data_IF_439199693670
#
_entry.id   IF_439199693670
#
_cell.length_a   1.000
_cell.length_b   1.000
_cell.length_c   1.000
_cell.angle_alpha   90.00
_cell.angle_beta   90.00
_cell.angle_gamma   90.00
#
_symmetry.space_group_name_H-M   'P 1'
#
loop_
_entity.id
_entity.type
_entity.pdbx_description
1 polymer ?
#
# COMPACT_ATOMS: atom_id res chain seq x y z
N UNK A 1 1.83 2.90 -8.89
CA UNK A 1 0.95 2.29 -7.99
C UNK A 1 -0.52 2.46 -7.81
N UNK A 2 -1.81 2.31 -7.90
CA UNK A 2 -2.66 3.41 -8.09
C UNK A 2 -2.94 3.51 -6.38
N UNK A 3 -3.05 2.44 -5.42
CA UNK A 3 -3.51 2.53 -4.25
C UNK A 3 -2.33 3.06 -3.75
N UNK A 4 -1.16 3.25 -3.50
CA UNK A 4 -0.02 3.67 -3.38
C UNK A 4 -0.06 5.21 -3.09
N UNK A 5 -0.52 6.10 -4.61
CA UNK A 5 -0.72 7.02 -4.80
C UNK A 5 -1.88 7.58 -4.08
N UNK A 6 -3.03 7.15 -3.40
CA UNK A 6 -4.34 7.15 -2.94
C UNK A 6 -3.83 7.27 -1.52
N UNK A 7 -3.01 6.35 -0.82
CA UNK A 7 -2.65 6.38 0.52
C UNK A 7 -1.88 7.37 0.70
N UNK A 8 -0.74 7.61 -0.30
CA UNK A 8 0.17 8.73 0.26
C UNK A 8 -0.66 10.21 -0.22
N UNK A 9 -1.48 10.16 0.69
CA UNK A 9 -2.42 11.61 0.71
C UNK A 9 -3.14 12.14 2.15
N UNK A 10 -1.89 12.24 3.10
CA UNK A 10 -1.91 12.91 4.61
C UNK A 10 -2.68 13.89 4.64
N UNK A 11 -2.30 14.46 3.60
CA UNK A 11 -3.11 15.90 4.30
C UNK A 11 -4.94 15.78 3.66
N UNK A 12 -5.49 14.39 3.67
CA UNK A 12 -6.71 14.35 3.09
C UNK A 12 -7.61 14.20 4.27
N UNK A 13 -9.12 14.40 4.74
CA UNK A 13 -9.96 14.19 5.63
C UNK A 13 -9.76 12.48 5.37
N UNK A 14 -9.88 11.88 6.75
CA UNK A 14 -10.07 10.56 6.82
C UNK A 14 -11.16 9.70 5.77
N UNK A 15 -12.57 10.09 6.05
CA UNK A 15 -13.08 9.66 5.08
C UNK A 15 -13.31 9.74 3.35
N UNK A 16 -12.18 10.67 2.65
CA UNK A 16 -11.87 11.17 1.76
C UNK A 16 -10.75 10.21 1.36
N UNK A 17 -9.72 10.33 2.01
CA UNK A 17 -8.47 9.06 2.35
C UNK A 17 -8.81 7.77 1.94
N UNK A 18 -10.24 7.19 3.11
CA UNK A 18 -10.37 5.82 3.18
C UNK A 18 -11.18 5.67 1.79
N UNK A 19 -12.15 6.47 1.19
CA UNK A 19 -12.52 6.00 -0.31
C UNK A 19 -11.55 6.22 -1.41
N UNK A 20 -10.44 6.64 -1.40
CA UNK A 20 -9.43 6.54 -2.65
C UNK A 20 -8.66 5.30 -2.18
N UNK A 21 -8.60 4.42 -1.41
CA UNK A 21 -8.02 3.18 -0.95
C UNK A 21 -8.62 2.19 -0.95
N UNK A 22 -10.20 2.12 -0.24
CA UNK A 22 -10.66 1.09 -0.59
C UNK A 22 -11.08 0.52 -1.92
N UNK A 23 -11.34 1.01 -3.14
CA UNK A 23 -11.21 0.38 -4.11
C UNK A 23 -10.34 -0.65 -4.73
N UNK A 24 -8.92 -0.37 -4.14
CA UNK A 24 -8.01 -1.24 -4.16
C UNK A 24 -7.46 -2.30 -3.03
N UNK A 25 -8.52 -2.33 -2.23
CA UNK A 25 -8.23 -2.99 -0.94
C UNK A 25 -9.20 -4.43 -1.10
N UNK A 26 -8.37 -5.31 -0.31
CA UNK A 26 -9.44 -6.00 0.10
C UNK A 26 -10.32 -6.16 0.94
N UNK A 27 -11.65 -6.14 1.46
CA UNK A 27 -12.47 -6.14 2.64
C UNK A 27 -11.83 -5.69 4.08
N UNK A 28 -11.29 -6.93 3.95
CA UNK A 28 -10.94 -6.75 5.56
C UNK A 28 -9.90 -5.80 5.90
N UNK A 29 -8.78 -5.61 4.80
CA UNK A 29 -7.91 -4.34 4.49
C UNK A 29 -8.48 -3.08 4.60
N UNK A 30 -9.55 -2.71 3.81
CA UNK A 30 -10.40 -1.70 3.34
C UNK A 30 -10.96 -1.23 5.20
N UNK A 31 -11.34 -2.03 5.78
CA UNK A 31 -12.13 -1.91 7.39
C UNK A 31 -10.97 -1.85 8.29
N UNK A 32 -9.76 -2.57 8.15
CA UNK A 32 -8.84 -1.47 8.84
C UNK A 32 -7.96 -0.12 8.71
N UNK A 33 -8.27 0.02 7.37
CA UNK A 33 -7.75 1.44 6.98
C UNK A 33 -8.75 2.56 7.12
N UNK A 34 -9.85 1.58 7.31
CA UNK A 34 -11.14 2.68 7.84
C UNK A 34 -11.01 3.48 9.17
N UNK A 35 -9.79 2.72 9.96
CA UNK A 35 -9.41 3.27 11.56
C UNK A 35 -8.39 3.82 11.58
N UNK A 36 -7.58 4.09 10.76
CA UNK A 36 -6.43 4.55 10.45
C UNK A 36 -6.78 6.04 10.26
N UNK A 37 -6.00 7.11 11.23
CA UNK A 37 -5.72 8.52 10.85
C UNK A 37 -4.90 8.84 9.87
N UNK A 38 -4.90 9.43 8.25
CA UNK A 38 -4.15 9.54 7.16
C UNK A 38 -2.88 10.36 7.82
N UNK A 39 -2.97 11.08 8.67
CA UNK A 39 -1.61 12.07 9.18
C UNK A 39 -0.91 11.24 9.44
N UNK A 40 -0.73 9.96 9.94
CA UNK A 40 -0.13 8.87 10.70
C UNK A 40 0.60 8.34 9.33
N UNK A 41 0.49 8.87 8.01
CA UNK A 41 1.37 7.99 6.59
C UNK A 41 2.20 8.75 6.76
N UNK A 42 3.34 8.61 6.77
CA UNK A 42 4.59 9.33 6.39
C UNK A 42 5.19 9.22 5.19
N UNK A 43 4.53 8.82 4.12
CA UNK A 43 4.81 9.14 2.96
C UNK A 43 3.71 10.36 1.98
N UNK A 44 4.34 11.23 0.85
CA UNK A 44 3.43 11.87 0.48
C UNK A 44 3.62 11.89 -0.70
N UNK A 45 4.73 10.92 -1.27
CA UNK A 45 4.51 10.56 -2.65
C UNK A 45 5.47 9.48 -3.11
N UNK A 46 5.20 8.82 -4.10
CA UNK A 46 6.05 7.55 -4.87
C UNK A 46 6.85 8.35 -5.62
N UNK A 47 8.25 8.47 -5.59
CA UNK A 47 9.46 8.71 -5.88
C UNK A 47 10.26 7.47 -7.15
N UNK A 48 9.88 6.68 -7.47
CA UNK A 48 10.08 5.72 -8.61
C UNK A 48 8.98 4.42 -8.74
N UNK A 49 9.50 3.73 -10.19
CA UNK A 49 8.24 2.69 -10.55
C UNK A 49 8.19 1.79 -9.15
N UNK A 50 7.20 0.86 -8.82
CA UNK A 50 7.08 0.01 -8.69
C UNK A 50 8.04 -1.13 -8.86
N UNK A 51 8.16 -1.87 -8.28
CA UNK A 51 8.96 -3.16 -8.59
C UNK A 51 8.72 -4.48 -8.45
N UNK A 52 8.18 -5.76 -8.49
CA UNK A 52 7.88 -6.74 -8.25
C UNK A 52 8.86 -7.70 -7.27
N UNK A 53 9.26 -7.96 -6.08
CA UNK A 53 10.31 -8.57 -4.94
C UNK A 53 9.58 -9.93 -5.32
N UNK A 54 8.75 -10.17 -5.10
CA UNK A 54 8.27 -11.74 -4.95
C UNK A 54 6.45 -12.09 -5.85
N UNK A 55 6.58 -13.11 -6.68
CA UNK A 55 4.92 -12.56 -7.37
C UNK A 55 5.39 -14.98 -7.69
N UNK A 56 3.72 -15.50 -7.03
CA UNK A 56 3.38 -16.68 -7.76
C UNK A 56 1.90 -15.97 -8.42
N UNK A 57 0.87 -17.21 -8.97
CA UNK A 57 -0.13 -17.06 -9.17
C UNK A 57 -1.52 -15.95 -8.90
N UNK A 58 -0.95 -16.05 -7.19
CA UNK A 58 -1.99 -16.09 -6.11
C UNK A 58 -1.56 -14.77 -5.21
N UNK A 59 -0.28 -14.20 -5.42
CA UNK A 59 0.38 -13.19 -4.62
C UNK A 59 1.40 -12.56 -5.33
N UNK A 60 1.92 -11.12 -5.04
CA UNK A 60 2.14 -10.33 -5.72
C UNK A 60 2.91 -9.17 -4.61
N UNK A 61 4.08 -9.13 -4.39
CA UNK A 61 4.83 -8.09 -3.60
C UNK A 61 5.74 -7.50 -4.13
N UNK A 62 5.17 -6.08 -3.97
CA UNK A 62 5.64 -5.05 -4.94
C UNK A 62 6.24 -3.59 -4.20
N UNK A 63 7.70 -3.92 -4.10
CA UNK A 63 8.45 -3.05 -3.50
C UNK A 63 7.85 -1.34 -3.88
N UNK A 64 7.62 -0.73 -3.59
CA UNK A 64 7.43 0.85 -4.23
C UNK A 64 7.96 1.95 -3.77
N UNK A 65 9.59 2.69 -3.92
CA UNK A 65 9.76 3.71 -3.36
C UNK A 65 8.82 4.69 -2.97
N UNK A 66 8.88 5.54 -1.64
CA UNK A 66 8.04 7.12 -1.31
C UNK A 66 9.45 7.58 -0.73
N UNK A 67 8.64 8.82 -0.79
CA UNK A 67 9.49 10.35 -0.06
C UNK A 67 9.81 9.84 1.93
N UNK A 68 9.23 8.81 2.03
CA UNK A 68 9.57 8.66 3.02
C UNK A 68 10.21 6.90 3.70
N UNK A 69 10.63 5.86 2.31
CA UNK A 69 11.49 5.28 2.42
C UNK A 69 11.09 3.95 1.51
N UNK A 70 11.13 2.82 1.19
CA UNK A 70 10.49 1.91 0.59
C UNK A 70 9.01 1.20 1.01
N UNK A 71 8.22 1.34 0.67
CA UNK A 71 6.99 0.52 0.98
C UNK A 71 7.09 -0.77 0.49
N UNK A 72 6.76 -1.83 1.43
CA UNK A 72 6.69 -3.20 0.41
C UNK A 72 4.71 -3.20 0.80
N UNK A 73 4.16 -3.56 -0.66
CA UNK A 73 2.15 -3.91 -0.51
C UNK A 73 2.55 -4.78 -1.07
N UNK A 74 1.95 -5.70 -0.30
CA UNK A 74 1.12 -7.11 -0.55
C UNK A 74 -0.18 -7.24 -1.40
N UNK A 75 -0.22 -7.43 -2.94
CA UNK A 75 -1.35 -7.77 -3.35
C UNK A 75 -1.44 -9.00 -3.73
N UNK A 76 -3.11 -9.29 -3.23
CA UNK A 76 -3.30 -10.96 -3.83
C UNK A 76 -4.51 -10.99 -4.55
N UNK A 77 -4.67 -12.01 -5.59
CA UNK A 77 -5.80 -11.96 -6.57
C UNK A 77 -6.88 -12.65 -5.99
N UNK A 78 -7.83 -11.87 -6.27
CA UNK A 78 -9.65 -11.97 -5.83
C UNK A 78 -10.14 -12.00 -6.64
N UNK A 79 -10.70 -13.42 -7.80
CA UNK A 79 -11.49 -13.11 -9.62
C UNK A 79 -10.01 -12.74 -10.35
N UNK A 80 -10.74 -11.91 -10.97
CA UNK A 80 -9.76 -11.00 -11.84
C UNK A 80 -8.64 -10.12 -11.86
N UNK A 81 -9.31 -9.44 -10.36
CA UNK A 81 -8.47 -7.93 -10.06
C UNK A 81 -7.28 -8.50 -8.77
N UNK A 82 -6.52 -7.50 -8.93
CA UNK A 82 -5.27 -7.55 -7.74
C UNK A 82 -5.73 -6.79 -7.07
N UNK A 83 -5.90 -7.04 -5.48
CA UNK A 83 -6.11 -5.83 -4.61
C UNK A 83 -4.89 -6.31 -3.37
N UNK A 84 -4.76 -5.35 -2.70
CA UNK A 84 -4.11 -4.82 -1.50
C UNK A 84 -4.76 -5.73 -0.38
N UNK A 85 -3.80 -6.49 0.13
CA UNK A 85 -4.29 -6.96 1.30
C UNK A 85 -3.37 -6.77 2.67
N UNK A 86 -2.24 -6.30 2.44
CA UNK A 86 -1.14 -5.35 3.43
C UNK A 86 -0.51 -4.37 3.21
N UNK A 87 -0.10 -3.65 4.08
CA UNK A 87 1.89 -2.89 3.92
C UNK A 87 2.58 -3.74 4.74
N UNK A 88 3.90 -3.44 4.03
CA UNK A 88 4.79 -3.78 4.80
C UNK A 88 5.54 -2.81 4.84
N UNK A 89 6.32 -2.33 6.31
CA UNK A 89 7.68 -2.04 5.90
C UNK A 89 9.07 -2.51 5.63
N UNK A 90 9.68 -2.56 4.98
CA UNK A 90 10.83 -3.51 4.71
C UNK A 90 11.33 -2.94 5.96
N UNK A 91 11.84 -4.45 6.60
CA UNK A 91 13.37 -4.29 7.54
C UNK A 91 13.85 -4.21 6.73
N UNK A 92 15.32 -3.53 6.68
CA UNK A 92 16.35 -3.80 6.22
C UNK A 92 17.18 -4.74 6.90
N UNK A 93 16.92 -5.95 5.98
CA UNK A 93 17.90 -7.35 6.88
C UNK A 93 19.21 -6.55 6.96
N UNK A 94 19.37 -6.65 8.56
CA UNK A 94 20.96 -6.36 9.23
C UNK A 94 21.78 -7.46 8.38
N UNK A 95 22.51 -6.41 7.72
CA UNK A 95 23.82 -7.37 7.28
C UNK A 95 24.51 -7.35 8.24
N UNK A 96 24.68 -8.70 8.82
CA UNK A 96 25.54 -8.94 9.88
C UNK A 96 26.84 -9.27 9.03
#
# INVERSE_FOLDING_TARGET
MRFVRAWARPELPADRWWAGVRPYSVAAYADLLATVNPANVPATRITGPGRAAAATAERTDVDVPTDAGMLRVVCVRSGDRWLVATLGVREEAATR
#
